data_IF_058608164019
#
_entry.id   IF_058608164019
#
_cell.length_a   1.000
_cell.length_b   1.000
_cell.length_c   1.000
_cell.angle_alpha   90.00
_cell.angle_beta   90.00
_cell.angle_gamma   90.00
#
_symmetry.space_group_name_H-M   'P 1'
#
loop_
_entity.id
_entity.type
_entity.pdbx_description
1 polymer ?
#
# COMPACT_ATOMS: atom_id res chain seq x y z
N UNK A 1 14.96 -10.35 -7.59
CA UNK A 1 13.93 -8.65 -7.52
C UNK A 1 14.26 -8.30 -8.98
N UNK A 2 13.60 -7.71 -9.65
CA UNK A 2 12.95 -6.75 -11.19
C UNK A 2 13.88 -6.14 -10.72
N UNK A 3 14.37 -6.06 -12.02
CA UNK A 3 15.08 -4.87 -12.39
C UNK A 3 14.97 -3.02 -11.49
N UNK A 4 15.47 -2.40 -10.89
CA UNK A 4 15.02 -1.19 -10.68
C UNK A 4 15.07 -0.32 -10.94
N UNK A 5 15.47 -0.11 -12.61
CA UNK A 5 15.05 0.77 -13.36
C UNK A 5 13.18 0.90 -13.44
N UNK A 6 12.93 -0.48 -13.31
CA UNK A 6 11.69 -0.76 -14.18
C UNK A 6 10.53 -0.17 -12.97
N UNK A 7 11.05 -0.34 -11.81
CA UNK A 7 10.58 0.11 -10.59
C UNK A 7 10.39 1.73 -10.36
N UNK A 8 11.49 2.34 -10.51
CA UNK A 8 11.95 3.87 -10.94
C UNK A 8 11.53 4.59 -12.24
N UNK A 9 10.98 3.62 -13.37
CA UNK A 9 10.18 3.85 -14.51
C UNK A 9 8.46 4.23 -13.95
N UNK A 10 8.43 3.30 -13.10
CA UNK A 10 7.08 2.85 -12.54
C UNK A 10 6.66 4.26 -11.49
N UNK A 11 7.13 5.52 -11.29
CA UNK A 11 6.78 5.75 -10.50
C UNK A 11 7.70 5.82 -8.57
N UNK A 12 8.36 4.54 -8.34
CA UNK A 12 8.90 4.29 -7.45
C UNK A 12 9.86 5.21 -6.87
N UNK A 13 10.25 5.40 -5.96
CA UNK A 13 10.75 6.34 -5.15
C UNK A 13 12.07 5.37 -4.62
N UNK A 14 12.58 4.56 -5.13
CA UNK A 14 13.53 3.41 -4.70
C UNK A 14 15.05 4.28 -3.95
N UNK A 15 15.31 5.21 -4.36
CA UNK A 15 16.47 6.06 -3.83
C UNK A 15 16.24 6.48 -2.64
N UNK A 16 14.82 7.35 -2.16
CA UNK A 16 14.53 7.49 -1.22
C UNK A 16 14.28 5.92 -0.17
N UNK A 17 14.09 5.26 -0.53
CA UNK A 17 13.60 4.21 0.41
C UNK A 17 15.16 3.20 0.98
N UNK A 18 16.06 3.62 -0.13
CA UNK A 18 17.34 2.80 0.14
C UNK A 18 18.09 3.82 1.02
N UNK A 19 17.70 5.27 0.94
CA UNK A 19 18.38 5.68 2.48
C UNK A 19 18.07 5.57 3.81
N UNK A 20 16.71 5.10 3.37
CA UNK A 20 16.01 4.59 5.27
C UNK A 20 16.59 2.83 5.55
N UNK A 21 16.33 2.47 4.19
CA UNK A 21 17.08 0.99 4.10
C UNK A 21 18.48 0.60 4.73
N UNK A 22 19.49 1.31 4.52
CA UNK A 22 20.71 1.72 4.14
C UNK A 22 21.50 0.72 3.06
N UNK A 23 20.65 -0.36 2.55
CA UNK A 23 21.08 -1.45 1.43
C UNK A 23 19.87 -1.76 0.54
N UNK A 24 20.41 -2.16 -0.66
CA UNK A 24 19.13 -2.95 -1.38
C UNK A 24 19.02 -4.19 -0.90
N UNK A 25 19.84 -5.16 -0.04
CA UNK A 25 18.77 -6.38 0.45
C UNK A 25 17.91 -5.89 1.38
N UNK A 26 17.84 -5.39 1.95
CA UNK A 26 17.49 -4.89 3.45
C UNK A 26 15.95 -4.89 2.67
N UNK A 27 15.99 -3.45 1.27
CA UNK A 27 14.80 -2.94 0.98
C UNK A 27 14.11 -4.24 -0.53
N UNK A 28 14.48 -5.06 -0.71
CA UNK A 28 14.49 -6.70 -1.33
C UNK A 28 13.62 -7.30 -0.14
N UNK A 29 14.43 -7.72 0.82
CA UNK A 29 13.88 -8.51 1.57
C UNK A 29 12.13 -7.86 2.00
N UNK A 30 12.20 -6.51 2.19
CA UNK A 30 11.11 -6.06 3.19
C UNK A 30 10.08 -5.54 1.31
N UNK A 31 10.34 -5.64 0.11
CA UNK A 31 9.37 -5.67 -0.46
C UNK A 31 8.98 -6.94 -0.94
N UNK A 32 9.99 -8.32 -0.51
CA UNK A 32 8.87 -9.26 -0.78
C UNK A 32 8.09 -9.83 0.15
N UNK A 33 8.37 -9.51 1.38
CA UNK A 33 7.22 -9.35 2.55
C UNK A 33 6.09 -9.14 2.35
N UNK A 34 6.05 -7.66 1.66
CA UNK A 34 4.41 -6.90 1.32
C UNK A 34 4.61 -7.77 0.23
N UNK A 35 4.98 -8.35 -0.96
CA UNK A 35 3.74 -8.73 -1.76
C UNK A 35 3.89 -10.44 -1.44
N UNK A 36 4.44 -11.05 -0.76
CA UNK A 36 3.46 -12.00 0.31
C UNK A 36 2.33 -12.03 0.87
N UNK A 37 2.11 -10.84 1.39
CA UNK A 37 1.07 -10.44 2.45
C UNK A 37 -0.37 -9.71 1.68
N UNK A 38 -0.01 -9.26 0.55
CA UNK A 38 -0.55 -8.08 -0.01
C UNK A 38 -2.23 -8.88 -0.50
N UNK A 39 -2.36 -9.86 -0.88
CA UNK A 39 -3.00 -10.48 -0.90
C UNK A 39 -4.34 -10.94 -0.45
N UNK A 40 -3.73 -11.57 0.76
CA UNK A 40 -4.92 -11.33 2.05
C UNK A 40 -4.77 -10.36 2.97
N UNK A 41 -4.06 -9.37 2.71
CA UNK A 41 -4.56 -7.79 3.17
C UNK A 41 -5.87 -7.28 2.42
N UNK A 42 -6.14 -6.93 1.54
CA UNK A 42 -7.00 -6.91 0.52
C UNK A 42 -8.51 -7.32 0.54
N UNK A 43 -8.52 -8.73 0.57
CA UNK A 43 -8.98 -9.53 0.94
C UNK A 43 -9.74 -9.12 2.52
N UNK A 44 -9.13 -8.92 3.48
CA UNK A 44 -8.95 -8.28 4.95
C UNK A 44 -10.17 -6.48 4.81
N UNK A 45 -9.15 -6.02 3.99
CA UNK A 45 -10.13 -5.02 3.75
C UNK A 45 -11.08 -4.73 3.42
N UNK A 46 -11.48 -5.89 2.33
CA UNK A 46 -12.59 -5.88 1.36
C UNK A 46 -13.88 -6.23 2.52
N UNK A 47 -13.54 -7.26 3.50
CA UNK A 47 -14.21 -7.66 4.83
C UNK A 47 -14.71 -6.79 5.44
N UNK A 48 -13.84 -6.15 6.01
CA UNK A 48 -13.93 -4.88 6.42
C UNK A 48 -14.99 -3.99 6.22
N UNK A 49 -14.79 -3.58 5.01
CA UNK A 49 -15.51 -2.41 4.13
C UNK A 49 -16.93 -3.17 3.72
N UNK A 50 -17.15 -4.07 3.63
CA UNK A 50 -18.62 -4.52 2.99
C UNK A 50 -19.04 -5.16 4.76
N UNK A 51 -18.31 -5.13 5.59
CA UNK A 51 -19.08 -5.12 7.35
C UNK A 51 -19.15 -3.98 7.49
N UNK A 52 -19.27 -2.64 7.29
CA UNK A 52 -18.91 -1.16 7.93
C UNK A 52 -18.13 -1.06 9.08
N UNK A 53 -16.99 -2.19 8.73
CA UNK A 53 -16.18 -2.16 10.22
C UNK A 53 -14.88 -1.19 10.18
N UNK A 54 -15.35 0.09 10.47
CA UNK A 54 -14.61 0.80 10.14
C UNK A 54 -13.47 1.62 11.13
N UNK A 55 -13.27 0.72 11.98
CA UNK A 55 -12.29 0.52 13.24
C UNK A 55 -10.72 -0.35 13.14
N UNK A 56 -11.59 -1.75 12.36
CA UNK A 56 -10.43 -2.89 11.90
C UNK A 56 -9.85 -2.29 10.61
N UNK A 57 -10.79 -1.64 9.32
CA UNK A 57 -10.20 -1.23 7.90
C UNK A 57 -9.36 0.25 8.35
N UNK A 58 -9.40 0.85 9.48
CA UNK A 58 -8.50 2.01 9.84
C UNK A 58 -7.29 1.31 9.99
N UNK A 59 -7.13 0.35 10.86
CA UNK A 59 -5.80 -0.35 11.86
C UNK A 59 -5.04 -0.79 10.31
N UNK A 60 -5.71 -1.68 9.38
CA UNK A 60 -5.00 -2.40 8.33
C UNK A 60 -4.53 -1.28 7.11
N UNK A 61 -5.37 -0.18 7.13
CA UNK A 61 -4.67 0.84 6.18
C UNK A 61 -4.10 1.88 6.83
N UNK A 62 -3.73 2.10 7.88
CA UNK A 62 -2.69 2.54 8.16
C UNK A 62 -1.17 2.18 8.20
N UNK A 63 -1.39 0.82 8.45
CA UNK A 63 -0.53 0.37 8.30
C UNK A 63 0.16 0.17 6.93
N UNK A 64 -0.77 -0.04 6.39
CA UNK A 64 -0.12 0.05 4.72
C UNK A 64 0.09 1.13 4.24
N UNK A 65 -0.20 2.29 4.84
CA UNK A 65 0.21 3.99 4.55
C UNK A 65 1.96 3.79 5.10
N UNK A 66 1.91 3.11 6.24
CA UNK A 66 3.52 3.39 6.59
C UNK A 66 4.37 2.39 5.93
N UNK A 67 3.86 1.51 5.53
CA UNK A 67 4.56 0.35 4.77
C UNK A 67 4.84 0.46 2.90
N UNK A 68 3.84 1.35 2.66
CA UNK A 68 4.60 1.64 1.43
C UNK A 68 5.04 2.87 0.92
N UNK A 69 4.88 3.73 2.15
CA UNK A 69 5.53 5.06 2.02
C UNK A 69 7.28 4.52 2.10
N UNK A 70 7.27 3.75 3.06
CA UNK A 70 8.66 2.89 3.48
C UNK A 70 9.25 2.46 2.30
N UNK A 71 8.64 1.48 1.48
CA UNK A 71 9.02 1.20 0.23
C UNK A 71 8.92 2.25 -1.41
N UNK A 72 8.37 2.68 -0.54
CA UNK A 72 8.83 4.46 -2.07
C UNK A 72 7.84 4.13 -3.14
N UNK A 73 6.75 3.60 -2.61
CA UNK A 73 5.58 3.45 -3.34
C UNK A 73 4.19 5.03 -2.98
N UNK A 74 4.93 6.19 -3.45
CA UNK A 74 4.41 7.47 -2.57
C UNK A 74 2.90 7.64 -3.07
N UNK A 75 2.59 7.34 -4.23
CA UNK A 75 1.03 7.47 -4.88
C UNK A 75 0.33 6.67 -4.59
N UNK A 76 0.76 5.13 -3.70
CA UNK A 76 0.11 4.36 -3.14
C UNK A 76 -0.42 5.15 -1.52
N UNK A 77 1.08 5.32 -0.67
CA UNK A 77 0.92 5.53 0.41
C UNK A 77 -0.08 6.95 0.59
N UNK A 78 -0.52 8.09 -0.08
CA UNK A 78 -1.36 8.93 -0.64
C UNK A 78 -2.51 8.35 -0.62
N UNK A 79 -3.24 7.60 -1.47
CA UNK A 79 -4.54 7.40 -1.56
C UNK A 79 -4.30 6.24 -0.02
N UNK A 80 -3.78 5.57 0.61
CA UNK A 80 -3.82 4.82 1.50
C UNK A 80 -4.30 5.81 3.01
N UNK A 81 -3.49 7.35 2.97
CA UNK A 81 -3.38 8.15 3.91
C UNK A 81 -4.89 8.65 3.96
N UNK A 82 -5.59 8.89 2.33
CA UNK A 82 -6.97 9.45 2.39
C UNK A 82 -8.10 8.37 2.86
N UNK A 83 -7.28 7.10 2.82
CA UNK A 83 -8.69 6.17 3.52
C UNK A 83 -8.40 5.96 4.80
N UNK A 84 -6.98 5.99 5.30
CA UNK A 84 -7.25 6.33 6.42
C UNK A 84 -7.60 7.24 7.41
N UNK A 85 -7.62 8.61 7.13
CA UNK A 85 -8.63 9.61 7.29
C UNK A 85 -9.63 9.38 7.43
N UNK A 86 -10.47 8.83 6.00
CA UNK A 86 -11.54 8.65 6.06
C UNK A 86 -12.29 7.51 7.25
N UNK A 87 -11.31 6.63 7.03
CA UNK A 87 -11.80 5.32 8.38
C UNK A 87 -11.21 5.45 9.54
N UNK A 88 -10.79 6.51 10.01
CA UNK A 88 -10.91 7.23 11.30
C UNK A 88 -12.17 8.08 11.70
N UNK A 89 -12.70 8.68 10.98
CA UNK A 89 -13.65 9.71 10.68
C UNK A 89 -14.81 8.97 10.80
N UNK A 90 -14.64 7.51 10.27
CA UNK A 90 -15.78 6.90 10.17
C UNK A 90 -16.91 7.12 8.89
N UNK A 91 -16.08 8.15 7.64
CA UNK A 91 -16.92 8.29 6.27
C UNK A 91 -16.57 6.89 5.87
N UNK A 92 -17.65 6.22 5.97
CA UNK A 92 -17.96 4.76 5.07
C UNK A 92 -18.05 5.09 3.38
N UNK A 93 -19.48 6.26 3.08
CA UNK A 93 -19.26 6.30 1.80
C UNK A 93 -17.89 6.90 1.04
N UNK A 94 -16.90 7.14 1.61
CA UNK A 94 -15.92 7.84 0.90
C UNK A 94 -14.94 6.62 0.86
N UNK A 95 -14.71 5.66 2.02
CA UNK A 95 -14.27 4.22 2.08
C UNK A 95 -14.72 3.32 0.92
N UNK A 96 -15.92 3.52 0.59
CA UNK A 96 -16.44 2.44 -0.27
C UNK A 96 -16.48 3.08 -1.74
N UNK A 97 -16.52 4.61 -1.76
CA UNK A 97 -16.72 4.93 -2.84
C UNK A 97 -15.22 4.96 -4.12
N UNK A 98 -13.86 5.08 -2.87
CA UNK A 98 -12.63 5.63 -3.53
C UNK A 98 -11.98 3.72 -3.64
N UNK A 99 -12.62 2.70 -3.17
CA UNK A 99 -11.95 1.60 -2.58
C UNK A 99 -11.65 0.96 -3.91
N UNK A 100 -11.78 0.92 -4.78
CA UNK A 100 -11.31 0.28 -6.78
C UNK A 100 -10.28 1.29 -6.93
N UNK A 101 -10.18 2.79 -6.38
CA UNK A 101 -8.89 3.65 -6.05
C UNK A 101 -7.43 3.17 -5.48
N UNK A 102 -7.89 2.12 -4.75
CA UNK A 102 -6.91 2.05 -3.68
C UNK A 102 -6.64 0.55 -4.39
N UNK A 103 -7.47 -0.55 -4.67
CA UNK A 103 -7.43 -1.62 -5.31
C UNK A 103 -6.52 -1.54 -6.45
N UNK A 104 -6.77 -1.03 -7.43
CA UNK A 104 -6.39 -0.65 -8.86
C UNK A 104 -4.63 0.00 -8.70
N UNK A 105 -4.44 0.70 -7.87
CA UNK A 105 -3.11 1.29 -7.09
C UNK A 105 -2.62 -0.22 -6.90
N UNK A 106 -2.89 -0.54 -6.12
CA UNK A 106 -2.25 -1.94 -4.94
C UNK A 106 -2.08 -3.16 -6.17
N UNK A 107 -2.76 -3.01 -7.30
CA UNK A 107 -2.59 -3.85 -8.53
C UNK A 107 -1.46 -3.87 -9.01
N UNK A 108 -1.20 -2.13 -9.60
CA UNK A 108 -0.33 -1.69 -10.68
C UNK A 108 0.71 -1.93 -9.95
N UNK A 109 1.05 -1.45 -8.85
CA UNK A 109 2.81 -1.63 -8.17
C UNK A 109 2.73 -3.22 -7.96
N UNK A 110 1.62 -4.13 -7.62
CA UNK A 110 1.99 -5.19 -7.76
C UNK A 110 2.89 -5.80 -8.79
N UNK A 111 2.17 -5.23 -10.24
CA UNK A 111 2.54 -5.80 -11.10
C UNK A 111 3.78 -5.34 -11.99
N UNK A 112 4.10 -4.09 -11.41
CA UNK A 112 5.66 -3.79 -11.75
C UNK A 112 6.90 -4.36 -10.79
N UNK A 113 6.27 -5.32 -9.90
CA UNK A 113 7.28 -5.26 -8.79
C UNK A 113 7.41 -6.91 -8.95
N UNK A 114 6.43 -7.98 -10.09
CA UNK A 114 6.87 -9.41 -10.68
C UNK A 114 7.37 -9.53 -11.53
#
# INVERSE_FOLDING_TARGET
>A
MKDINVLVNGGINVNGSLELFSNIETYEENLNNFLNSIKERIISLNEYKEKNDMHNYNILVDALKFETKLLGFNSLSEICNKQTVASKNNYVTFVTDNFNELVTELNRVIMLCL
#
